data_IF_074687557964
#
_entry.id   IF_074687557964
#
_cell.length_a   1.000
_cell.length_b   1.000
_cell.length_c   1.000
_cell.angle_alpha   90.00
_cell.angle_beta   90.00
_cell.angle_gamma   90.00
#
_symmetry.space_group_name_H-M   'P 1'
#
loop_
_entity.id
_entity.type
_entity.pdbx_description
1 polymer ?
#
# COMPACT_ATOMS: atom_id res chain seq x y z
N UNK A 1 0.24 -88.43 4.37
CA UNK A 1 1.65 -88.26 3.29
C UNK A 1 1.85 -86.83 2.80
N UNK A 2 2.90 -86.22 3.09
CA UNK A 2 3.32 -85.05 3.14
C UNK A 2 3.57 -84.88 1.31
N UNK A 3 3.62 -83.70 0.86
CA UNK A 3 4.83 -83.31 1.33
C UNK A 3 5.10 -81.38 1.12
N UNK A 4 6.21 -81.04 2.16
CA UNK A 4 6.43 -79.28 2.08
C UNK A 4 6.67 -78.96 0.90
N UNK A 5 6.05 -78.07 0.65
CA UNK A 5 6.37 -76.71 0.08
C UNK A 5 7.13 -75.28 0.62
N UNK A 6 8.41 -74.98 0.97
CA UNK A 6 8.53 -73.98 1.62
C UNK A 6 8.84 -73.05 0.53
N UNK A 7 7.91 -71.84 0.35
CA UNK A 7 8.18 -70.87 -0.62
C UNK A 7 9.15 -69.54 0.08
N UNK A 8 10.19 -69.81 -0.41
CA UNK A 8 10.93 -68.97 0.02
C UNK A 8 10.49 -67.22 -0.46
N UNK A 9 10.00 -66.52 0.57
CA UNK A 9 9.96 -65.28 -0.13
C UNK A 9 11.06 -64.29 -0.05
N UNK A 10 11.70 -64.21 -1.49
CA UNK A 10 12.67 -62.79 -1.26
C UNK A 10 12.59 -61.56 -1.44
N UNK A 11 12.57 -61.22 -0.33
CA UNK A 11 12.40 -59.41 -0.20
C UNK A 11 13.32 -58.77 -1.07
N UNK A 12 12.87 -58.65 -2.32
CA UNK A 12 13.48 -57.36 -2.80
C UNK A 12 13.36 -55.94 -2.40
N UNK A 13 14.91 -55.68 -1.53
CA UNK A 13 14.79 -54.18 -1.22
C UNK A 13 14.93 -53.22 -2.35
N UNK A 14 13.99 -52.57 -2.51
CA UNK A 14 13.61 -51.55 -3.47
C UNK A 14 14.68 -50.24 -2.45
N UNK A 15 15.57 -49.96 -2.97
CA UNK A 15 16.70 -48.55 -2.45
C UNK A 15 15.93 -47.39 -3.76
N UNK A 16 15.26 -46.93 -2.63
CA UNK A 16 14.53 -45.28 -2.85
C UNK A 16 15.71 -44.18 -2.68
N UNK A 17 16.42 -43.99 -4.33
CA UNK A 17 16.86 -43.06 -4.51
C UNK A 17 15.62 -41.66 -3.93
N UNK A 18 16.58 -41.06 -2.69
CA UNK A 18 15.82 -39.88 -2.61
C UNK A 18 16.43 -38.86 -3.37
N UNK A 19 15.87 -38.46 -4.25
CA UNK A 19 16.26 -37.33 -4.94
C UNK A 19 16.37 -35.76 -4.18
N UNK A 20 17.11 -35.92 -3.44
CA UNK A 20 17.84 -34.56 -3.03
C UNK A 20 17.31 -33.10 -4.33
N UNK A 21 16.15 -33.21 -4.86
CA UNK A 21 16.19 -31.79 -5.06
C UNK A 21 16.40 -30.62 -4.31
N UNK A 22 17.52 -30.03 -5.07
CA UNK A 22 17.77 -28.74 -4.34
C UNK A 22 17.08 -27.72 -5.13
N UNK A 23 16.37 -27.41 -4.59
CA UNK A 23 15.39 -25.97 -4.63
C UNK A 23 16.18 -24.98 -5.18
N UNK A 24 16.83 -24.49 -6.19
CA UNK A 24 18.15 -23.39 -6.96
C UNK A 24 16.78 -22.64 -6.60
N UNK A 25 16.80 -21.73 -4.99
CA UNK A 25 16.15 -20.23 -5.01
C UNK A 25 16.98 -19.06 -5.33
N UNK A 26 16.48 -19.15 -7.22
CA UNK A 26 16.51 -17.83 -7.32
C UNK A 26 16.55 -16.74 -6.82
N UNK A 27 17.59 -15.84 -6.35
CA UNK A 27 17.39 -14.75 -5.61
C UNK A 27 16.58 -13.81 -6.56
N UNK A 28 14.86 -13.64 -5.76
CA UNK A 28 13.93 -12.67 -6.34
C UNK A 28 14.92 -11.35 -6.75
N UNK A 29 14.77 -10.94 -7.93
CA UNK A 29 15.86 -9.69 -7.64
C UNK A 29 14.89 -8.78 -7.80
N UNK A 30 15.71 -7.83 -7.16
CA UNK A 30 15.33 -6.84 -6.03
C UNK A 30 14.33 -6.43 -7.20
N UNK A 31 13.57 -5.88 -7.66
CA UNK A 31 13.00 -4.61 -8.49
C UNK A 31 13.29 -3.81 -7.72
N UNK A 32 14.49 -2.90 -8.25
CA UNK A 32 14.04 -1.06 -8.09
C UNK A 32 12.52 -0.66 -7.91
N UNK A 33 12.21 -1.13 -6.53
CA UNK A 33 10.70 -0.31 -6.19
C UNK A 33 11.15 0.78 -5.67
N UNK A 34 11.13 1.75 -6.80
CA UNK A 34 11.49 3.31 -6.34
C UNK A 34 10.29 3.69 -5.93
N UNK A 35 10.94 4.45 -4.74
CA UNK A 35 9.68 5.49 -3.83
C UNK A 35 8.90 6.26 -4.40
N UNK A 36 7.67 5.90 -4.28
CA UNK A 36 6.74 6.88 -5.24
C UNK A 36 6.04 7.69 -4.53
N UNK A 37 6.01 8.75 -4.81
CA UNK A 37 5.15 10.46 -3.91
C UNK A 37 3.81 10.59 -4.88
N UNK A 38 2.50 10.09 -4.23
CA UNK A 38 1.45 10.15 -4.66
C UNK A 38 1.20 12.09 -4.25
N UNK A 39 0.83 12.91 -5.54
CA UNK A 39 1.25 14.17 -4.74
C UNK A 39 -0.47 14.81 -5.92
N UNK A 40 -0.90 15.51 -4.93
CA UNK A 40 -2.74 15.55 -4.95
C UNK A 40 -2.65 17.07 -4.76
N UNK A 41 -3.16 17.27 -6.19
CA UNK A 41 -3.74 18.82 -6.29
C UNK A 41 -4.80 18.72 -5.72
N UNK A 42 -5.52 19.97 -4.87
CA UNK A 42 -6.52 20.25 -4.66
C UNK A 42 -7.50 21.53 -4.96
N UNK A 43 -8.26 21.62 -6.10
CA UNK A 43 -9.14 22.93 -5.98
C UNK A 43 -9.70 22.74 -4.55
N UNK A 44 -9.84 23.72 -4.06
CA UNK A 44 -11.03 24.03 -2.61
C UNK A 44 -11.59 25.18 -2.51
N UNK A 45 -12.80 25.54 -2.32
CA UNK A 45 -13.56 26.89 -1.63
C UNK A 45 -12.87 27.32 -0.77
N UNK A 46 -12.02 28.53 -1.19
CA UNK A 46 -11.63 30.16 -1.01
C UNK A 46 -12.38 30.28 0.35
N UNK A 47 -13.35 30.05 0.51
CA UNK A 47 -14.58 30.19 2.04
C UNK A 47 -14.46 28.93 2.91
N UNK A 48 -14.10 28.34 2.62
CA UNK A 48 -13.23 27.07 3.55
C UNK A 48 -12.49 26.41 3.87
N UNK A 49 -11.00 27.50 3.71
CA UNK A 49 -10.11 26.95 3.92
C UNK A 49 -9.75 26.73 5.24
N UNK A 50 -10.31 27.06 6.48
CA UNK A 50 -10.39 26.42 7.55
C UNK A 50 -10.79 24.95 7.58
N UNK A 51 -12.04 25.01 6.88
CA UNK A 51 -12.27 23.43 7.14
C UNK A 51 -11.77 22.74 6.22
N UNK A 52 -10.85 22.71 5.24
CA UNK A 52 -9.43 22.16 4.26
C UNK A 52 -8.73 22.11 5.59
N UNK A 53 -8.44 23.04 5.94
CA UNK A 53 -6.89 23.00 7.13
C UNK A 53 -7.72 22.10 7.76
N UNK A 54 -8.53 21.94 8.68
CA UNK A 54 -9.24 20.06 9.69
C UNK A 54 -8.78 19.16 9.06
N UNK A 55 -9.67 19.11 7.91
CA UNK A 55 -9.25 17.74 7.20
C UNK A 55 -7.71 17.86 6.53
N UNK A 56 -7.33 18.50 6.35
CA UNK A 56 -5.51 17.91 6.57
C UNK A 56 -4.86 18.05 7.71
N UNK A 57 -5.17 18.49 9.01
CA UNK A 57 -4.65 18.06 10.13
C UNK A 57 -5.04 16.62 10.50
N UNK A 58 -6.16 16.29 10.15
CA UNK A 58 -6.44 14.73 10.60
C UNK A 58 -5.74 13.71 10.01
N UNK A 59 -5.39 14.22 8.76
CA UNK A 59 -4.35 13.04 7.85
C UNK A 59 -3.15 12.78 8.50
N UNK A 60 -2.80 13.97 9.45
CA UNK A 60 -1.13 13.79 9.90
C UNK A 60 -1.54 12.49 10.81
N UNK A 61 -2.11 12.05 11.54
CA UNK A 61 -2.50 10.90 11.89
C UNK A 61 -2.79 9.33 11.37
N UNK A 62 -4.01 10.27 10.79
CA UNK A 62 -4.55 9.07 9.78
C UNK A 62 -3.49 7.98 8.95
N UNK A 63 -2.91 8.81 8.07
CA UNK A 63 -1.66 8.40 7.27
C UNK A 63 -0.78 7.62 7.58
N UNK A 64 -0.07 7.88 8.32
CA UNK A 64 1.17 6.92 9.11
C UNK A 64 0.62 5.92 9.80
N UNK A 65 -0.60 5.69 10.19
CA UNK A 65 -1.16 4.47 11.18
C UNK A 65 -1.68 3.92 10.03
N UNK A 66 -1.98 4.27 8.79
CA UNK A 66 -2.50 3.39 7.33
C UNK A 66 -1.23 2.90 6.64
N UNK A 67 0.12 2.80 6.71
CA UNK A 67 0.86 3.26 6.05
C UNK A 67 1.64 3.37 4.95
N UNK A 68 0.83 4.68 4.97
CA UNK A 68 1.59 6.06 4.35
C UNK A 68 2.56 6.94 4.75
N UNK A 69 3.50 7.62 4.24
CA UNK A 69 4.75 8.47 4.21
C UNK A 69 4.26 10.19 4.15
N UNK A 70 3.20 10.23 5.23
CA UNK A 70 3.27 12.08 4.73
C UNK A 70 4.30 13.13 4.87
N UNK A 71 4.50 13.65 3.75
CA UNK A 71 5.35 14.75 3.35
C UNK A 71 4.90 15.84 4.38
N UNK A 72 3.37 16.09 3.58
CA UNK A 72 3.00 17.45 4.03
C UNK A 72 1.69 17.55 3.16
N UNK A 73 0.87 18.89 3.81
CA UNK A 73 -0.31 19.21 3.42
C UNK A 73 0.35 20.93 3.33
N UNK A 74 0.25 21.18 2.00
CA UNK A 74 0.07 22.56 1.81
C UNK A 74 -0.74 23.44 1.45
N UNK A 75 -1.57 24.44 2.32
CA UNK A 75 -2.24 25.48 1.87
C UNK A 75 -1.74 26.63 1.20
N UNK A 76 -2.52 27.62 0.79
CA UNK A 76 -2.35 29.12 0.19
C UNK A 76 -1.82 29.55 1.54
N UNK A 77 -0.71 30.13 1.24
CA UNK A 77 -0.26 31.34 2.18
C UNK A 77 -0.42 32.54 1.42
N UNK A 78 0.20 32.81 0.13
CA UNK A 78 0.10 34.33 -0.95
C UNK A 78 0.16 33.77 -1.93
N UNK A 79 -0.59 34.37 -3.16
CA UNK A 79 -1.17 33.94 -4.50
C UNK A 79 -2.56 33.54 -4.96
N UNK A 80 -2.64 32.27 -4.86
CA UNK A 80 -3.89 31.90 -5.06
C UNK A 80 -4.26 31.08 -3.37
N UNK A 81 -5.25 31.46 -3.87
CA UNK A 81 -6.33 31.20 -2.38
C UNK A 81 -7.56 30.04 -2.71
N UNK A 82 -7.57 29.11 -3.26
CA UNK A 82 -8.24 28.24 -3.59
C UNK A 82 -7.73 26.88 -4.20
N UNK A 83 -6.13 26.39 -4.02
CA UNK A 83 -5.28 25.50 -4.36
C UNK A 83 -4.63 25.37 -2.90
N UNK A 84 -4.66 23.69 -2.90
CA UNK A 84 -3.92 23.39 -1.59
C UNK A 84 -3.32 21.67 -2.39
N UNK A 85 -2.32 21.48 -1.93
CA UNK A 85 -1.49 20.10 -2.09
C UNK A 85 -1.36 19.45 -1.22
N UNK A 86 -1.39 17.68 -1.13
CA UNK A 86 -1.57 17.01 -0.33
C UNK A 86 -0.01 15.96 -1.14
N UNK A 87 0.96 15.30 -0.39
CA UNK A 87 2.45 14.93 -1.10
C UNK A 87 2.54 13.66 0.12
N UNK A 88 2.29 12.12 -0.09
CA UNK A 88 1.96 11.21 0.48
C UNK A 88 3.79 10.12 -0.44
N UNK A 89 4.05 9.91 0.27
CA UNK A 89 5.42 8.88 0.15
C UNK A 89 5.01 7.81 0.49
N UNK A 90 5.17 6.35 -0.55
CA UNK A 90 4.81 4.97 -0.10
C UNK A 90 6.32 4.62 -1.05
N UNK A 91 6.61 3.46 -0.47
CA UNK A 91 8.06 2.45 -0.89
C UNK A 91 7.68 2.10 -2.62
N UNK A 92 6.38 1.70 -2.92
CA UNK A 92 6.00 1.33 -3.90
C UNK A 92 5.04 1.46 -4.52
N UNK A 93 4.29 1.58 -5.64
CA UNK A 93 2.77 1.55 -6.40
C UNK A 93 1.63 0.65 -5.28
N UNK A 94 1.97 -0.74 -5.28
CA UNK A 94 1.85 -1.87 -4.59
C UNK A 94 1.62 -1.08 -2.83
N UNK A 95 2.62 -0.83 -2.38
CA UNK A 95 2.55 -0.26 -0.54
C UNK A 95 1.74 0.83 -1.39
N UNK A 96 1.44 1.80 -1.89
CA UNK A 96 0.29 2.80 -1.80
C UNK A 96 -1.07 1.91 -2.26
N UNK A 97 -1.48 0.99 -3.01
CA UNK A 97 -2.87 0.68 -3.19
C UNK A 97 -3.12 -0.41 -1.65
N UNK A 98 -2.06 -0.68 -1.33
CA UNK A 98 -2.49 -1.60 0.14
C UNK A 98 -2.94 -0.15 1.77
N UNK A 99 -2.28 0.47 1.47
CA UNK A 99 -2.16 1.53 2.24
C UNK A 99 -3.93 2.58 1.80
N UNK A 100 -4.13 2.70 0.49
CA UNK A 100 -5.57 3.05 0.23
C UNK A 100 -6.88 1.72 0.49
N UNK A 101 -5.85 0.77 0.66
CA UNK A 101 -6.96 -0.43 1.07
C UNK A 101 -7.68 -0.43 2.77
N UNK A 102 -6.36 0.21 3.33
CA UNK A 102 -6.43 0.44 4.79
C UNK A 102 -7.03 1.57 5.01
N UNK A 103 -7.08 2.85 4.17
CA UNK A 103 -7.95 3.92 4.39
C UNK A 103 -9.50 3.50 4.26
N UNK A 104 -10.17 2.53 3.11
CA UNK A 104 -11.56 2.45 3.66
C UNK A 104 -11.60 1.78 4.25
N UNK A 105 -11.15 0.92 4.98
CA UNK A 105 -11.43 0.43 6.46
C UNK A 105 -11.03 1.09 7.96
N UNK A 106 -10.40 2.26 7.89
CA UNK A 106 -9.96 3.06 8.91
C UNK A 106 -11.46 3.47 9.35
N UNK A 107 -11.79 3.77 10.16
CA UNK A 107 -12.91 4.82 10.93
C UNK A 107 -12.70 5.81 10.39
N UNK A 108 -11.87 6.40 11.22
CA UNK A 108 -11.31 8.16 11.24
C UNK A 108 -11.03 8.42 9.81
N UNK A 109 -10.55 7.87 8.62
CA UNK A 109 -10.58 7.69 7.32
C UNK A 109 -11.79 8.02 6.82
N UNK A 110 -12.62 7.16 6.85
CA UNK A 110 -13.62 7.46 6.48
C UNK A 110 -14.64 8.20 7.31
N UNK A 111 -14.67 9.01 8.29
CA UNK A 111 -15.37 10.11 9.08
C UNK A 111 -14.51 11.01 8.22
N UNK A 112 -13.41 11.51 8.08
CA UNK A 112 -12.37 12.90 7.43
C UNK A 112 -13.04 12.84 5.77
N UNK A 113 -13.16 11.47 5.21
CA UNK A 113 -14.09 11.96 3.97
C UNK A 113 -15.29 12.41 3.85
N UNK A 114 -16.33 11.49 5.12
CA UNK A 114 -17.58 12.18 5.38
C UNK A 114 -17.63 13.38 5.33
N UNK A 115 -16.55 14.09 5.93
CA UNK A 115 -16.59 15.10 6.47
C UNK A 115 -16.47 16.59 4.96
N UNK A 116 -15.37 15.95 4.36
CA UNK A 116 -15.19 16.69 3.18
C UNK A 116 -16.23 16.58 2.03
N UNK A 117 -16.83 15.26 2.05
CA UNK A 117 -18.54 15.93 1.24
C UNK A 117 -19.44 16.26 1.43
N UNK A 118 -19.70 16.40 3.22
CA UNK A 118 -21.11 17.10 3.63
C UNK A 118 -20.66 18.28 3.29
N UNK A 119 -19.17 18.79 3.50
CA UNK A 119 -18.83 20.77 4.01
C UNK A 119 -18.81 20.83 2.36
N UNK A 120 -17.91 20.02 1.01
CA UNK A 120 -18.03 20.63 -0.23
C UNK A 120 -16.80 21.29 -0.29
N UNK A 121 -15.76 21.54 0.28
CA UNK A 121 -14.51 22.20 0.00
C UNK A 121 -13.88 21.67 -0.48
N UNK A 122 -14.02 20.43 -0.90
CA UNK A 122 -13.16 19.96 -2.20
C UNK A 122 -13.95 19.89 -3.25
N UNK A 123 -13.34 20.80 -4.38
CA UNK A 123 -13.98 21.02 -5.27
C UNK A 123 -13.54 20.17 -6.79
N UNK A 124 -12.59 19.79 -6.71
CA UNK A 124 -11.72 18.91 -7.45
C UNK A 124 -10.28 18.41 -6.92
N UNK A 125 -10.00 17.02 -6.81
CA UNK A 125 -9.14 16.32 -6.60
C UNK A 125 -8.33 16.34 -8.06
N UNK A 126 -7.01 16.22 -8.05
CA UNK A 126 -5.86 15.57 -9.19
C UNK A 126 -5.02 14.81 -8.64
N UNK A 127 -4.56 14.01 -9.09
CA UNK A 127 -3.38 12.96 -8.46
C UNK A 127 -2.45 12.30 -9.58
N UNK A 128 -0.99 12.79 -9.48
CA UNK A 128 0.09 12.13 -10.31
C UNK A 128 0.97 11.44 -9.04
N UNK A 129 1.55 10.62 -9.78
CA UNK A 129 2.69 9.68 -9.36
C UNK A 129 4.00 10.44 -9.79
N UNK A 130 4.84 10.49 -8.87
CA UNK A 130 5.92 10.88 -9.43
C UNK A 130 7.14 10.02 -8.75
N UNK A 131 8.33 9.53 -9.47
CA UNK A 131 9.36 9.26 -8.73
C UNK A 131 10.30 10.56 -8.03
N UNK A 132 11.32 9.86 -6.85
CA UNK A 132 11.99 10.66 -6.10
C UNK A 132 13.24 10.56 -6.89
N UNK A 133 14.09 11.85 -7.32
CA UNK A 133 15.16 12.04 -8.24
C UNK A 133 16.42 12.50 -6.92
N UNK A 134 16.77 11.39 -5.79
CA UNK A 134 17.68 11.91 -5.10
C UNK A 134 18.73 11.08 -4.59
#
# INVERSE_FOLDING_TARGET
>A
MNPDNTLTTRRTALAGFAAVGAALAFPAAAGNTSAVTCFIRYQIDPFQLAEFRKYAQAWTTIIPRCGGRLIGYFLPLEGTNDVAWGLISCESLAAYEAYRARLRSDTEARANFAFAQSKRFVLREERSFLETVI
#
